data_IF_979425812556
#
_entry.id   IF_979425812556
#
_cell.length_a   1.000
_cell.length_b   1.000
_cell.length_c   1.000
_cell.angle_alpha   90.00
_cell.angle_beta   90.00
_cell.angle_gamma   90.00
#
_symmetry.space_group_name_H-M   'P 1'
#
loop_
_entity.id
_entity.type
_entity.pdbx_description
1 polymer ?
#
# COMPACT_ATOMS: atom_id res chain seq x y z
N UNK A 1 -18.51 -1.96 23.26
CA UNK A 1 -17.76 -0.93 23.40
C UNK A 1 -17.61 -0.11 21.58
N UNK A 2 -17.89 0.50 20.74
CA UNK A 2 -18.05 1.27 20.16
C UNK A 2 -16.49 1.31 19.85
N UNK A 3 -15.65 0.79 18.56
CA UNK A 3 -14.75 1.11 18.18
C UNK A 3 -14.54 1.40 16.85
N UNK A 4 -13.84 3.17 16.83
CA UNK A 4 -13.68 3.55 15.26
C UNK A 4 -12.29 3.58 14.95
N UNK A 5 -12.19 3.25 13.48
CA UNK A 5 -11.15 2.71 13.73
C UNK A 5 -10.97 3.59 11.44
N UNK A 6 -9.48 4.42 11.87
CA UNK A 6 -9.32 5.09 10.56
C UNK A 6 -8.80 4.30 9.93
N UNK A 7 -9.10 4.32 8.34
CA UNK A 7 -8.49 3.75 7.09
C UNK A 7 -8.83 4.36 6.06
N UNK A 8 -7.24 4.36 5.26
CA UNK A 8 -7.25 4.85 3.90
C UNK A 8 -9.02 4.39 2.80
N UNK A 9 -9.18 5.27 1.92
CA UNK A 9 -10.65 4.56 1.60
C UNK A 9 -9.91 3.79 0.24
N UNK A 10 -8.84 3.41 -0.47
CA UNK A 10 -8.37 2.48 -0.95
C UNK A 10 -9.03 0.99 -0.85
N UNK A 11 -9.59 0.34 -2.12
CA UNK A 11 -9.94 -1.20 -1.95
C UNK A 11 -9.26 -2.29 -1.06
N UNK A 12 -7.86 -1.99 -1.49
CA UNK A 12 -6.95 -2.65 0.02
C UNK A 12 -6.55 -2.27 1.48
N UNK A 13 -6.68 -1.10 1.52
CA UNK A 13 -6.88 -0.72 2.83
C UNK A 13 -8.17 -0.92 3.73
N UNK A 14 -9.37 -0.80 2.75
CA UNK A 14 -10.80 -1.45 3.65
C UNK A 14 -10.63 -2.91 3.76
N UNK A 15 -9.73 -3.65 3.14
CA UNK A 15 -9.83 -4.56 2.89
C UNK A 15 -9.43 -5.35 4.38
N UNK A 16 -7.67 -4.67 4.61
CA UNK A 16 -6.79 -4.55 5.63
C UNK A 16 -8.04 -4.67 7.07
N UNK A 17 -8.34 -3.22 6.79
CA UNK A 17 -9.11 -2.50 8.27
C UNK A 17 -10.10 -3.81 8.48
N UNK A 18 -10.98 -4.49 7.53
CA UNK A 18 -11.88 -5.57 7.71
C UNK A 18 -11.08 -6.67 8.14
N UNK A 19 -10.24 -7.03 7.82
CA UNK A 19 -9.54 -8.22 8.35
C UNK A 19 -9.23 -8.04 10.50
N UNK A 20 -8.74 -6.59 10.45
CA UNK A 20 -8.80 -6.17 11.77
C UNK A 20 -9.66 -6.10 12.56
N UNK A 21 -10.86 -5.75 12.03
CA UNK A 21 -12.50 -5.98 12.75
C UNK A 21 -12.97 -7.29 12.71
N UNK A 22 -12.53 -8.36 11.62
CA UNK A 22 -12.94 -9.40 12.24
C UNK A 22 -12.41 -10.10 13.30
N UNK A 23 -10.75 -9.87 13.46
CA UNK A 23 -10.03 -9.98 14.32
C UNK A 23 -10.20 -9.71 16.01
N UNK A 24 -11.25 -8.03 15.99
CA UNK A 24 -11.60 -7.90 16.77
C UNK A 24 -12.78 -8.33 17.45
N UNK A 25 -13.75 -8.89 16.61
CA UNK A 25 -14.97 -9.62 16.88
C UNK A 25 -14.88 -11.00 17.14
N UNK A 26 -13.80 -11.60 16.48
CA UNK A 26 -13.34 -12.72 16.77
C UNK A 26 -13.10 -13.34 18.70
N UNK A 27 -13.07 -11.71 19.01
CA UNK A 27 -12.96 -12.18 20.37
C UNK A 27 -14.02 -12.37 21.44
N UNK A 28 -15.20 -11.92 20.51
CA UNK A 28 -16.64 -12.07 21.59
C UNK A 28 -16.61 -11.12 22.71
N UNK A 29 -16.17 -10.09 22.90
CA UNK A 29 -16.12 -9.06 23.70
C UNK A 29 -17.72 -8.22 23.98
N UNK A 30 -18.32 -8.14 22.97
CA UNK A 30 -19.61 -7.45 22.23
C UNK A 30 -18.58 -5.98 21.77
N UNK A 31 -17.70 -6.27 20.65
CA UNK A 31 -17.21 -5.11 20.13
C UNK A 31 -18.16 -4.62 18.73
N UNK A 32 -18.31 -3.49 18.99
CA UNK A 32 -18.68 -2.85 17.76
C UNK A 32 -17.92 -2.07 17.01
N UNK A 33 -17.35 -2.46 15.47
CA UNK A 33 -16.36 -1.73 14.86
C UNK A 33 -17.25 -0.70 13.37
N UNK A 34 -16.20 0.50 13.62
CA UNK A 34 -16.72 1.75 12.79
C UNK A 34 -15.71 2.07 11.65
N UNK A 35 -15.60 1.84 10.42
CA UNK A 35 -14.50 2.78 9.62
C UNK A 35 -14.96 3.50 9.16
N UNK A 36 -13.35 4.47 9.87
CA UNK A 36 -13.81 6.19 9.73
C UNK A 36 -13.08 6.11 8.31
N UNK A 37 -13.37 6.58 7.28
CA UNK A 37 -12.48 6.64 5.89
C UNK A 37 -12.39 7.77 5.90
N UNK A 38 -10.60 8.24 5.25
CA UNK A 38 -10.12 8.98 5.36
C UNK A 38 -9.28 8.77 3.77
N UNK A 39 -9.54 9.98 3.21
CA UNK A 39 -8.62 10.01 1.62
C UNK A 39 -7.01 11.04 2.11
N UNK A 40 -5.90 10.08 1.61
CA UNK A 40 -4.85 10.64 2.29
C UNK A 40 -4.70 11.52 1.01
N UNK A 41 -3.49 12.27 0.63
CA UNK A 41 -2.88 12.95 0.04
C UNK A 41 -2.02 12.65 -1.13
N UNK A 42 -1.43 11.42 -0.32
CA UNK A 42 -0.58 10.52 -1.77
C UNK A 42 -1.53 10.24 -2.47
N UNK A 43 -2.59 9.46 -2.12
CA UNK A 43 -4.13 9.37 -2.90
C UNK A 43 -4.59 10.37 -4.31
N UNK A 44 -4.22 11.69 -3.74
CA UNK A 44 -4.49 12.77 -4.55
C UNK A 44 -4.06 13.20 -5.54
N UNK A 45 -2.65 12.93 -5.64
CA UNK A 45 -1.38 13.48 -6.69
C UNK A 45 -0.84 12.07 -7.40
N UNK A 46 -0.46 12.55 -8.50
CA UNK A 46 0.09 11.98 -9.59
C UNK A 46 1.60 12.59 -9.35
N UNK A 47 1.94 13.16 -9.08
CA UNK A 47 3.40 13.85 -8.80
C UNK A 47 4.48 12.50 -7.95
N UNK A 48 5.45 12.03 -8.17
CA UNK A 48 6.37 10.86 -8.14
C UNK A 48 6.86 11.45 -6.21
N UNK A 49 6.74 11.17 -5.89
CA UNK A 49 6.91 10.83 -3.91
C UNK A 49 7.82 11.36 -3.66
N UNK A 50 8.91 11.27 -4.42
CA UNK A 50 10.17 11.69 -3.90
C UNK A 50 10.45 13.57 -4.15
N UNK A 51 9.29 13.80 -5.05
CA UNK A 51 9.39 15.06 -5.56
C UNK A 51 8.53 16.10 -4.42
N UNK A 52 7.20 15.04 -3.58
CA UNK A 52 6.40 16.06 -2.85
C UNK A 52 7.05 16.01 -1.39
N UNK A 53 8.19 15.36 -0.85
CA UNK A 53 8.94 16.10 -0.24
C UNK A 53 8.38 14.99 1.57
N UNK A 54 7.76 14.05 1.40
CA UNK A 54 7.13 13.92 3.13
C UNK A 54 7.03 12.61 3.14
N UNK A 55 7.47 12.44 4.32
CA UNK A 55 7.80 10.86 4.80
C UNK A 55 6.75 11.19 5.68
N UNK A 56 5.72 10.17 5.33
CA UNK A 56 4.08 9.79 6.13
C UNK A 56 2.76 10.78 5.47
N UNK A 57 2.96 10.67 4.12
CA UNK A 57 2.11 11.32 3.22
C UNK A 57 0.96 10.51 3.14
N UNK A 58 0.64 9.38 3.56
CA UNK A 58 -0.36 8.35 3.88
C UNK A 58 -0.67 8.40 5.17
N UNK A 59 0.22 8.35 5.68
CA UNK A 59 0.00 8.22 7.46
C UNK A 59 -0.63 9.45 8.21
N UNK A 60 -0.06 10.48 7.71
CA UNK A 60 -0.46 11.95 8.80
C UNK A 60 -1.66 12.30 8.68
N UNK A 61 -2.71 11.93 7.47
CA UNK A 61 -3.92 11.94 7.95
C UNK A 61 -4.95 11.16 9.03
N UNK A 62 -4.32 9.91 9.08
CA UNK A 62 -4.53 9.02 9.70
C UNK A 62 -4.22 9.23 11.73
N UNK A 63 -2.96 9.50 11.31
CA UNK A 63 -2.75 9.69 12.51
C UNK A 63 -3.04 10.87 13.13
N UNK A 64 -3.31 12.09 12.54
CA UNK A 64 -4.23 13.31 12.90
C UNK A 64 -5.73 13.20 13.33
N UNK A 65 -6.69 11.70 12.52
CA UNK A 65 -7.82 11.84 13.58
C UNK A 65 -7.47 10.95 14.65
N UNK A 66 -6.72 10.53 14.94
CA UNK A 66 -6.13 9.68 16.09
C UNK A 66 -6.18 11.14 17.08
N UNK A 67 -5.43 12.08 16.66
CA UNK A 67 -4.64 13.31 17.83
C UNK A 67 -6.13 13.62 17.98
N UNK A 68 -7.49 13.82 17.30
CA UNK A 68 -8.77 14.69 17.48
C UNK A 68 -9.67 14.06 17.95
N UNK A 69 -9.31 12.11 18.48
CA UNK A 69 -10.07 11.62 18.66
C UNK A 69 -11.52 11.15 17.69
N UNK A 70 -11.50 11.44 16.70
CA UNK A 70 -12.39 11.47 15.59
C UNK A 70 -11.97 9.34 15.25
N UNK A 71 -11.25 9.16 15.22
CA UNK A 71 -10.53 7.52 15.50
C UNK A 71 -9.91 7.53 16.38
N UNK A 72 -9.87 5.63 17.37
CA UNK A 72 -9.82 5.76 18.27
C UNK A 72 -8.70 4.15 17.65
N UNK A 73 -7.83 3.82 16.64
CA UNK A 73 -7.17 3.26 16.11
C UNK A 73 -7.22 3.44 14.59
N UNK A 74 -5.62 2.82 14.07
CA UNK A 74 -5.98 3.06 12.57
C UNK A 74 -4.96 1.97 12.02
N UNK A 75 -5.22 2.07 10.90
CA UNK A 75 -4.77 0.78 10.11
C UNK A 75 -4.06 1.01 9.14
N UNK A 76 -2.58 0.69 9.21
CA UNK A 76 -1.59 0.87 7.88
C UNK A 76 -1.31 -0.44 7.61
N UNK A 77 -0.50 -0.77 6.35
CA UNK A 77 0.75 -1.66 6.36
C UNK A 77 1.92 -1.03 6.44
N UNK A 78 2.61 -2.16 7.21
CA UNK A 78 3.30 -2.02 8.31
C UNK A 78 4.72 -1.17 7.27
N UNK A 79 4.80 -1.10 6.32
CA UNK A 79 5.58 -1.20 5.09
C UNK A 79 5.68 0.37 5.10
N UNK A 80 4.30 0.74 5.72
CA UNK A 80 3.92 2.23 4.80
C UNK A 80 3.99 3.31 6.08
N UNK A 81 4.21 2.83 7.49
CA UNK A 81 4.76 3.11 8.72
C UNK A 81 5.69 4.09 8.82
N UNK A 82 6.04 5.44 9.34
CA UNK A 82 7.34 5.71 8.99
C UNK A 82 8.41 4.89 10.54
N UNK A 83 9.67 5.28 10.68
CA UNK A 83 10.46 4.65 11.21
C UNK A 83 10.19 5.67 12.64
N UNK A 84 10.14 7.23 12.41
CA UNK A 84 9.55 8.07 13.66
C UNK A 84 8.54 7.68 13.50
N UNK A 85 7.63 7.47 14.60
CA UNK A 85 6.56 7.40 14.85
C UNK A 85 5.77 8.84 15.48
N UNK A 86 6.73 9.62 15.50
CA UNK A 86 6.16 10.77 16.13
C UNK A 86 6.86 12.12 15.51
N UNK A 87 6.92 13.02 14.65
CA UNK A 87 7.51 13.99 14.54
C UNK A 87 7.38 15.09 15.19
N UNK A 88 8.24 16.05 15.52
CA UNK A 88 8.32 16.84 17.19
C UNK A 88 6.89 17.92 16.68
N UNK A 89 6.55 17.80 17.84
CA UNK A 89 4.78 18.38 18.07
C UNK A 89 3.75 17.46 17.99
N UNK A 90 3.91 16.11 17.54
CA UNK A 90 2.59 15.45 17.41
C UNK A 90 2.77 14.25 18.96
N UNK A 91 1.79 13.86 18.91
CA UNK A 91 1.17 12.86 20.16
C UNK A 91 2.17 11.21 19.76
N UNK A 92 2.82 10.95 20.99
CA UNK A 92 3.24 9.56 20.58
C UNK A 92 2.12 8.51 20.29
N UNK A 93 2.20 7.56 19.05
CA UNK A 93 1.29 6.65 18.67
C UNK A 93 2.01 5.37 19.01
N UNK A 94 1.80 4.32 19.30
CA UNK A 94 2.48 2.85 19.44
C UNK A 94 1.23 2.09 18.17
N UNK A 95 2.33 0.78 18.15
CA UNK A 95 1.97 -0.53 17.24
C UNK A 95 1.73 -1.41 18.16
N UNK A 96 0.29 -0.80 18.63
CA UNK A 96 -0.72 -1.87 19.63
C UNK A 96 -0.54 -3.71 19.14
N UNK A 97 -0.62 -3.38 17.70
CA UNK A 97 -0.95 -5.19 17.73
C UNK A 97 -0.82 -5.40 15.93
N UNK A 98 -0.42 -6.15 15.66
CA UNK A 98 0.31 -7.13 14.48
C UNK A 98 -0.84 -8.11 14.25
N UNK A 99 -1.35 -7.97 12.83
CA UNK A 99 -1.69 -9.25 11.87
C UNK A 99 -0.99 -10.16 11.68
N UNK A 100 -0.61 -11.59 11.14
CA UNK A 100 -0.12 -12.39 10.92
C UNK A 100 0.50 -11.90 9.39
N UNK A 101 1.47 -11.91 9.50
CA UNK A 101 2.49 -11.61 8.37
C UNK A 101 1.99 -12.30 7.22
N UNK A 102 1.29 -11.59 5.99
CA UNK A 102 0.83 -11.82 4.92
C UNK A 102 2.06 -12.30 3.82
N UNK A 103 1.97 -12.63 2.37
CA UNK A 103 3.03 -13.30 1.76
C UNK A 103 3.72 -12.04 1.26
N UNK A 104 5.17 -12.59 1.50
CA UNK A 104 5.93 -11.23 1.12
C UNK A 104 6.77 -11.07 -0.06
N UNK A 105 6.22 -12.12 -0.93
CA UNK A 105 6.98 -11.91 -2.10
C UNK A 105 6.43 -10.84 -3.40
N UNK A 106 7.43 -10.80 -3.92
CA UNK A 106 6.79 -9.75 -5.16
C UNK A 106 6.26 -10.68 -6.08
N UNK A 107 5.33 -9.76 -7.29
CA UNK A 107 4.98 -10.71 -8.22
C UNK A 107 5.09 -9.69 -9.43
N UNK A 108 5.27 -10.32 -10.52
CA UNK A 108 4.86 -10.05 -11.95
C UNK A 108 3.79 -10.21 -12.45
N UNK A 109 2.64 -9.21 -13.05
CA UNK A 109 2.14 -9.29 -13.49
C UNK A 109 2.66 -9.19 -15.35
N UNK A 110 2.31 -9.91 -16.01
CA UNK A 110 2.52 -9.63 -17.89
C UNK A 110 1.07 -9.20 -18.65
N UNK A 111 1.58 -8.50 -19.58
CA UNK A 111 0.09 -8.40 -20.25
C UNK A 111 -0.18 -9.62 -21.17
N UNK A 112 0.68 -10.15 -21.91
CA UNK A 112 1.01 -10.87 -22.34
C UNK A 112 1.02 -12.85 -21.64
N UNK A 113 0.27 -13.65 -22.27
CA UNK A 113 0.62 -15.03 -21.40
C UNK A 113 2.14 -15.60 -21.87
N UNK A 114 2.87 -15.09 -21.68
CA UNK A 114 4.63 -15.30 -21.73
C UNK A 114 5.14 -15.66 -19.90
N UNK A 115 6.30 -16.09 -19.98
CA UNK A 115 6.70 -16.77 -18.94
C UNK A 115 7.84 -15.40 -18.84
N UNK A 116 8.47 -14.82 -17.54
CA UNK A 116 8.82 -13.87 -17.19
C UNK A 116 10.73 -13.91 -18.22
N UNK A 117 10.75 -15.26 -18.26
CA UNK A 117 11.87 -15.60 -18.83
C UNK A 117 11.85 -15.40 -20.43
N UNK A 118 10.74 -15.38 -21.05
CA UNK A 118 10.86 -14.76 -22.24
C UNK A 118 10.32 -13.11 -22.48
N UNK A 119 10.81 -12.54 -21.64
CA UNK A 119 10.82 -11.47 -21.95
C UNK A 119 11.89 -10.50 -22.77
N UNK A 120 11.95 -9.86 -23.41
CA UNK A 120 13.15 -9.45 -24.75
C UNK A 120 13.75 -8.14 -23.84
N UNK A 121 14.69 -8.12 -24.56
CA UNK A 121 15.72 -6.90 -24.12
C UNK A 121 14.80 -5.41 -24.57
N UNK A 122 14.57 -4.26 -23.61
CA UNK A 122 13.61 -3.17 -23.80
C UNK A 122 12.52 -3.71 -23.47
N UNK A 123 12.00 -4.76 -23.01
CA UNK A 123 10.56 -4.76 -22.03
C UNK A 123 10.30 -3.70 -20.96
N UNK A 124 9.24 -3.08 -21.22
CA UNK A 124 8.60 -1.96 -20.30
C UNK A 124 8.37 -2.86 -19.23
N UNK A 125 8.71 -2.59 -18.04
CA UNK A 125 8.01 -3.22 -16.57
C UNK A 125 7.92 -2.29 -15.91
N UNK A 126 7.10 -1.76 -15.43
CA UNK A 126 6.17 -0.67 -14.46
C UNK A 126 6.63 -0.99 -12.83
N UNK A 127 6.97 -0.21 -12.34
CA UNK A 127 7.33 -0.08 -10.89
C UNK A 127 8.28 1.26 -10.51
N UNK A 128 7.54 1.91 -9.04
CA UNK A 128 8.05 2.63 -8.58
C UNK A 128 9.16 2.79 -7.15
N UNK A 129 9.03 1.52 -6.93
CA UNK A 129 10.12 0.76 -5.87
C UNK A 129 11.56 0.79 -6.60
N UNK A 130 12.24 1.99 -5.52
CA UNK A 130 13.89 1.23 -5.72
C UNK A 130 14.28 0.22 -5.81
N UNK A 131 13.92 -0.77 -4.32
CA UNK A 131 14.41 -2.41 -4.72
C UNK A 131 14.10 -3.33 -5.43
N UNK A 132 12.91 -2.85 -6.03
CA UNK A 132 12.02 -3.24 -7.70
C UNK A 132 12.75 -3.33 -8.39
N UNK A 133 13.04 -1.94 -8.86
CA UNK A 133 14.36 -1.40 -10.09
C UNK A 133 15.27 -2.31 -9.98
N UNK A 134 16.16 -1.72 -9.02
CA UNK A 134 17.46 -2.66 -8.95
C UNK A 134 17.16 -4.38 -9.03
N UNK A 135 15.96 -4.75 -8.39
CA UNK A 135 16.31 -6.20 -8.51
C UNK A 135 16.34 -6.99 -10.15
N UNK A 136 15.03 -5.96 -10.86
CA UNK A 136 14.82 -6.28 -12.08
C UNK A 136 16.29 -5.57 -13.21
N UNK A 137 17.05 -4.78 -12.79
CA UNK A 137 18.22 -4.38 -13.53
C UNK A 137 18.99 -5.55 -13.33
N UNK A 138 19.62 -5.77 -12.17
CA UNK A 138 20.52 -7.45 -12.20
C UNK A 138 19.97 -8.48 -12.27
N UNK A 139 18.56 -8.94 -13.23
CA UNK A 139 18.14 -9.54 -14.03
C UNK A 139 18.54 -9.59 -15.10
N UNK A 140 18.18 -8.32 -15.60
CA UNK A 140 18.19 -7.84 -17.05
C UNK A 140 18.37 -6.14 -17.21
N UNK A 141 20.12 -5.84 -17.26
CA UNK A 141 19.96 -4.58 -17.22
C UNK A 141 19.70 -3.84 -18.75
N UNK A 142 18.54 -4.29 -19.74
CA UNK A 142 18.32 -3.72 -20.68
C UNK A 142 16.70 -3.73 -20.28
N UNK A 143 15.84 -4.11 -19.39
CA UNK A 143 14.64 -3.93 -18.92
C UNK A 143 14.54 -2.27 -19.16
N UNK A 144 13.25 -1.96 -19.62
CA UNK A 144 13.18 -0.30 -19.66
C UNK A 144 12.18 -0.17 -17.82
N UNK A 145 12.25 0.25 -17.34
CA UNK A 145 11.93 0.54 -15.49
C UNK A 145 10.86 2.03 -15.88
N UNK A 146 9.29 1.69 -16.35
CA UNK A 146 8.41 2.75 -16.35
C UNK A 146 8.03 3.26 -14.49
N UNK A 147 8.46 4.35 -14.12
CA UNK A 147 7.04 4.91 -12.86
C UNK A 147 6.06 4.56 -13.11
N UNK A 148 5.21 4.28 -12.18
CA UNK A 148 3.86 4.31 -12.29
C UNK A 148 3.11 4.02 -10.48
N UNK A 149 2.13 4.81 -10.62
CA UNK A 149 1.45 5.28 -9.40
C UNK A 149 0.04 5.19 -9.62
N UNK A 150 -0.47 5.21 -8.49
CA UNK A 150 -2.42 4.70 -8.19
C UNK A 150 -2.48 3.82 -7.33
N UNK A 151 -3.62 3.25 -6.93
CA UNK A 151 -3.61 2.14 -6.73
C UNK A 151 -3.18 0.79 -6.84
N UNK A 152 -3.53 -0.73 -6.84
CA UNK A 152 -3.41 -1.83 -7.38
C UNK A 152 -4.51 -1.66 -8.86
N UNK A 153 -5.76 -1.75 -8.67
CA UNK A 153 -6.63 -1.24 -9.73
C UNK A 153 -6.56 -0.50 -11.09
N UNK A 154 -5.85 0.73 -10.28
CA UNK A 154 -4.94 1.88 -11.76
C UNK A 154 -4.35 1.21 -12.20
N UNK A 155 -3.08 0.72 -11.13
CA UNK A 155 -1.47 -0.02 -12.03
C UNK A 155 -2.11 -0.65 -13.17
N UNK A 156 -3.15 -2.03 -12.55
CA UNK A 156 -3.79 -2.95 -13.51
C UNK A 156 -4.21 -2.14 -14.85
N UNK A 157 -4.65 -1.22 -14.54
CA UNK A 157 -5.53 -1.04 -15.86
C UNK A 157 -4.44 -0.27 -16.70
N UNK A 158 -3.29 0.60 -16.40
CA UNK A 158 -2.65 1.15 -16.92
C UNK A 158 -1.50 0.00 -17.51
N UNK A 159 -1.30 -1.28 -16.75
CA UNK A 159 -1.08 -2.38 -17.37
C UNK A 159 -1.72 -2.94 -18.54
N UNK A 160 -2.68 -3.02 -18.33
CA UNK A 160 -3.84 -3.43 -19.88
C UNK A 160 -3.91 -2.43 -20.69
N UNK A 161 -3.78 -1.19 -21.06
CA UNK A 161 -4.27 -0.19 -21.51
C UNK A 161 -3.36 0.70 -22.30
N UNK A 162 -1.84 1.01 -21.41
CA UNK A 162 -0.59 1.62 -21.81
C UNK A 162 0.20 0.73 -22.26
N UNK A 163 1.18 1.22 -23.08
CA UNK A 163 2.22 0.19 -23.38
C UNK A 163 3.32 0.10 -22.56
N UNK A 164 3.23 -0.68 -21.47
CA UNK A 164 3.47 -1.66 -20.61
C UNK A 164 3.78 -3.21 -21.09
N UNK A 165 4.72 -3.93 -20.75
CA UNK A 165 4.75 -5.29 -20.16
C UNK A 165 4.42 -6.40 -19.78
N UNK A 166 4.88 -5.09 -18.32
CA UNK A 166 4.57 -5.71 -17.09
C UNK A 166 4.32 -5.20 -15.84
N UNK A 167 4.14 -5.15 -15.08
CA UNK A 167 3.93 -4.82 -13.40
C UNK A 167 4.05 -5.26 -12.29
N UNK A 168 5.36 -4.64 -11.53
CA UNK A 168 5.52 -5.57 -10.30
C UNK A 168 4.86 -4.86 -9.10
N UNK A 169 3.80 -5.96 -8.27
CA UNK A 169 3.31 -5.86 -6.96
C UNK A 169 3.59 -6.59 -6.35
N UNK A 170 2.87 -6.57 -5.23
CA UNK A 170 3.30 -7.60 -3.88
C UNK A 170 2.14 -8.38 -3.66
N UNK A 171 2.38 -9.65 -3.69
CA UNK A 171 1.93 -10.98 -3.68
C UNK A 171 0.92 -10.77 -2.88
N UNK A 172 0.83 -10.30 -1.56
CA UNK A 172 -0.46 -10.04 -0.62
C UNK A 172 -1.83 -9.00 -0.87
N UNK A 173 -0.86 -8.18 -1.91
CA UNK A 173 -1.84 -7.24 -2.56
C UNK A 173 -3.33 -7.60 -3.93
N UNK A 174 -2.28 -8.72 -4.29
CA UNK A 174 -3.25 -10.07 -5.15
C UNK A 174 -4.25 -10.92 -4.30
N UNK A 175 -3.68 -11.80 -3.04
CA UNK A 175 -3.96 -12.18 -2.71
C UNK A 175 -5.75 -11.90 -1.87
N UNK A 176 -5.41 -10.20 -1.72
CA UNK A 176 -6.55 -9.27 -1.33
C UNK A 176 -7.55 -9.22 -1.83
N UNK A 177 -7.40 -8.69 -3.51
CA UNK A 177 -8.08 -8.35 -4.32
C UNK A 177 -8.44 -9.16 -5.14
#
# INVERSE_FOLDING_TARGET
MKIRIASRASPLAIFQTKEVIRSIESLNEGHECEIIKIESDGDLTDKPLFEIGGKGLFVSKLEKSLSKNEADIAVHSLKDVPTELAPPGWHKFEIVAMLPREDFRDVILLKESIKFHDLKDGSKIATSGPRRKAQLLAINPKFEIIPIRGNIETRINKLINEDLDGLIVAKAAMNRL
#
